data_IF_355250711595
#
_entry.id   IF_355250711595
#
_cell.length_a   1.000
_cell.length_b   1.000
_cell.length_c   1.000
_cell.angle_alpha   90.00
_cell.angle_beta   90.00
_cell.angle_gamma   90.00
#
_symmetry.space_group_name_H-M   'P 1'
#
loop_
_entity.id
_entity.type
_entity.pdbx_description
1 polymer ?
#
# COMPACT_ATOMS: atom_id res chain seq x y z
N UNK A 1 15.55 -47.77 59.49
CA UNK A 1 15.06 -49.47 59.12
C UNK A 1 15.52 -48.75 57.82
N UNK A 2 16.30 -49.81 56.99
CA UNK A 2 17.06 -49.39 55.66
C UNK A 2 15.62 -49.94 54.32
N UNK A 3 15.43 -48.59 53.90
CA UNK A 3 14.26 -49.82 52.70
C UNK A 3 14.94 -49.81 51.91
N UNK A 4 15.78 -50.89 51.54
CA UNK A 4 16.41 -51.02 49.94
C UNK A 4 15.30 -51.34 49.47
N UNK A 5 15.61 -50.95 47.79
CA UNK A 5 14.92 -51.00 46.37
C UNK A 5 13.34 -50.15 46.56
N UNK A 6 13.51 -49.16 46.67
CA UNK A 6 12.74 -48.53 46.39
C UNK A 6 11.97 -47.99 45.02
N UNK A 7 10.47 -48.65 45.05
CA UNK A 7 9.73 -48.85 43.80
C UNK A 7 9.64 -47.28 42.94
N UNK A 8 9.97 -46.97 41.77
CA UNK A 8 10.13 -45.95 41.16
C UNK A 8 8.65 -45.36 41.43
N UNK A 9 7.98 -45.75 41.59
CA UNK A 9 6.31 -44.83 42.04
C UNK A 9 6.82 -44.29 43.25
N UNK A 10 7.19 -44.79 44.32
CA UNK A 10 7.63 -44.75 45.91
C UNK A 10 8.47 -43.24 46.10
N UNK A 11 9.38 -43.53 45.10
CA UNK A 11 10.34 -42.37 45.15
C UNK A 11 10.04 -41.28 44.10
N UNK A 12 8.92 -41.25 43.31
CA UNK A 12 8.32 -40.33 42.41
C UNK A 12 7.31 -39.54 43.78
N UNK A 13 6.35 -40.31 44.37
CA UNK A 13 5.73 -39.51 45.43
C UNK A 13 6.44 -38.83 46.35
N UNK A 14 7.80 -39.59 46.85
CA UNK A 14 8.18 -38.96 47.79
C UNK A 14 8.71 -37.17 47.85
N UNK A 15 9.18 -37.28 45.86
CA UNK A 15 9.64 -36.05 45.70
C UNK A 15 8.43 -35.09 45.12
N UNK A 16 7.24 -35.78 44.89
CA UNK A 16 5.89 -34.45 44.88
C UNK A 16 5.79 -33.81 46.20
N UNK A 17 5.44 -35.14 46.91
CA UNK A 17 5.60 -34.44 48.52
C UNK A 17 6.50 -33.20 49.25
N UNK A 18 7.81 -33.17 48.84
CA UNK A 18 8.99 -32.50 49.04
C UNK A 18 8.62 -31.04 48.06
N UNK A 19 8.38 -31.35 46.60
CA UNK A 19 7.92 -30.17 45.96
C UNK A 19 6.60 -29.44 46.31
N UNK A 20 5.76 -30.06 47.12
CA UNK A 20 4.61 -29.43 47.53
C UNK A 20 5.15 -28.55 48.98
N UNK A 21 5.75 -29.32 49.47
CA UNK A 21 6.36 -27.92 50.96
C UNK A 21 7.22 -27.42 50.56
N UNK A 22 7.94 -27.45 49.56
CA UNK A 22 8.97 -26.04 48.76
C UNK A 22 8.02 -25.33 48.37
N UNK A 23 6.69 -25.88 47.84
CA UNK A 23 6.08 -24.50 46.90
C UNK A 23 5.04 -24.19 48.96
N UNK A 24 4.77 -24.55 49.94
CA UNK A 24 4.17 -24.05 50.96
C UNK A 24 5.78 -23.36 51.45
N UNK A 25 6.43 -23.62 51.90
CA UNK A 25 7.76 -22.34 52.06
C UNK A 25 7.93 -21.33 51.14
N UNK A 26 7.73 -20.98 50.20
CA UNK A 26 7.65 -19.76 49.50
C UNK A 26 9.42 -19.98 48.98
N UNK A 27 9.74 -21.27 48.44
CA UNK A 27 10.96 -21.01 47.69
C UNK A 27 10.40 -21.94 46.00
N UNK A 28 9.19 -20.96 44.78
CA UNK A 28 9.06 -21.68 44.22
C UNK A 28 10.57 -22.60 43.05
N UNK A 29 11.22 -21.94 43.43
CA UNK A 29 12.75 -22.39 42.15
C UNK A 29 13.07 -23.78 42.75
N UNK A 30 13.01 -24.81 43.70
CA UNK A 30 13.46 -25.41 44.05
C UNK A 30 12.05 -26.30 44.43
N UNK A 31 10.99 -26.14 44.29
CA UNK A 31 9.66 -26.57 43.97
C UNK A 31 9.49 -26.84 42.63
N UNK A 32 9.93 -26.39 41.66
CA UNK A 32 9.44 -26.31 39.80
C UNK A 32 10.98 -27.53 40.19
N UNK A 33 11.81 -27.27 40.49
CA UNK A 33 12.96 -28.39 40.13
C UNK A 33 12.75 -29.75 40.62
N UNK A 34 11.81 -29.77 41.75
CA UNK A 34 11.52 -31.20 42.49
C UNK A 34 10.09 -31.52 41.55
N UNK A 35 9.39 -30.48 40.65
CA UNK A 35 8.13 -31.23 39.80
C UNK A 35 8.74 -31.55 38.79
N UNK A 36 10.06 -31.01 38.40
CA UNK A 36 10.30 -31.84 36.85
C UNK A 36 10.90 -33.32 37.09
N UNK A 37 11.80 -32.84 38.29
CA UNK A 37 12.27 -34.50 38.61
C UNK A 37 11.41 -35.89 39.15
N UNK A 38 10.20 -35.20 39.55
CA UNK A 38 8.89 -36.12 39.40
C UNK A 38 8.09 -36.30 38.23
N UNK A 39 8.78 -35.62 37.11
CA UNK A 39 7.58 -35.46 35.86
C UNK A 39 6.32 -35.25 36.18
N UNK A 40 5.70 -34.09 36.97
CA UNK A 40 5.06 -33.38 37.20
C UNK A 40 4.97 -32.09 36.14
N UNK A 41 5.15 -31.71 34.95
CA UNK A 41 5.97 -31.53 34.01
C UNK A 41 4.38 -30.18 34.01
N UNK A 42 3.08 -30.37 34.22
CA UNK A 42 2.13 -29.37 34.49
C UNK A 42 2.14 -28.22 35.22
N UNK A 43 2.74 -28.91 36.81
CA UNK A 43 2.70 -28.29 38.09
C UNK A 43 4.23 -27.20 38.43
N UNK A 44 4.96 -27.87 37.43
CA UNK A 44 6.25 -27.32 37.12
C UNK A 44 6.01 -25.97 36.28
N UNK A 45 5.67 -26.27 35.29
CA UNK A 45 5.41 -24.83 34.18
C UNK A 45 4.41 -23.84 34.54
N UNK A 46 3.58 -24.34 35.50
CA UNK A 46 2.37 -23.24 36.21
C UNK A 46 3.53 -22.05 36.90
N UNK A 47 4.20 -23.00 37.95
CA UNK A 47 5.31 -21.94 38.60
C UNK A 47 6.06 -21.41 38.01
N UNK A 48 6.86 -21.85 36.82
CA UNK A 48 7.40 -21.37 36.24
C UNK A 48 7.45 -20.28 35.53
N UNK A 49 6.21 -20.23 34.83
CA UNK A 49 5.18 -19.15 33.83
C UNK A 49 5.00 -17.84 35.04
N UNK A 50 4.14 -18.47 36.57
CA UNK A 50 4.20 -17.45 37.51
C UNK A 50 5.22 -16.17 37.58
N UNK A 51 6.12 -17.09 37.51
CA UNK A 51 7.56 -15.76 38.04
C UNK A 51 8.51 -15.85 36.81
N UNK A 52 7.87 -16.13 35.44
CA UNK A 52 8.53 -15.49 34.68
C UNK A 52 9.90 -15.84 34.60
N UNK A 53 10.20 -17.14 34.74
CA UNK A 53 11.56 -17.67 34.50
C UNK A 53 11.87 -18.46 33.27
N UNK A 54 12.36 -18.03 32.15
CA UNK A 54 12.13 -18.24 30.67
C UNK A 54 13.43 -19.39 30.46
N UNK A 55 14.50 -19.25 30.83
CA UNK A 55 15.51 -19.89 31.08
C UNK A 55 14.95 -21.70 30.86
N UNK A 56 14.50 -21.38 32.41
CA UNK A 56 13.42 -23.19 32.81
C UNK A 56 13.12 -23.31 32.19
N UNK A 57 11.56 -22.61 31.78
CA UNK A 57 11.03 -22.85 30.73
C UNK A 57 11.31 -23.48 29.24
N UNK A 58 12.18 -23.05 28.77
CA UNK A 58 12.83 -23.43 27.30
C UNK A 58 13.55 -25.18 27.66
N UNK A 59 14.21 -24.95 29.04
CA UNK A 59 14.54 -26.36 29.63
C UNK A 59 13.46 -27.34 29.63
N UNK A 60 12.14 -26.94 30.31
CA UNK A 60 11.61 -27.87 30.11
C UNK A 60 10.80 -28.03 29.24
N UNK A 61 10.39 -27.34 28.16
CA UNK A 61 9.73 -27.36 26.77
C UNK A 61 10.75 -28.41 26.05
N UNK A 62 12.18 -28.35 26.26
CA UNK A 62 13.36 -29.44 25.78
C UNK A 62 13.11 -30.19 25.76
N UNK A 63 12.71 -30.82 27.18
CA UNK A 63 12.67 -32.31 27.34
C UNK A 63 11.17 -33.04 27.40
N UNK A 64 10.24 -31.90 27.05
CA UNK A 64 8.88 -32.42 26.69
C UNK A 64 8.73 -33.35 25.21
N UNK A 65 7.81 -34.24 25.78
CA UNK A 65 7.57 -35.34 24.53
C UNK A 65 6.60 -35.01 22.89
N UNK A 66 6.97 -35.13 22.28
CA UNK A 66 5.58 -34.92 21.04
C UNK A 66 4.21 -35.24 21.70
N UNK A 67 4.56 -36.53 22.54
CA UNK A 67 3.00 -36.51 23.08
C UNK A 67 2.73 -35.91 24.40
N UNK A 68 2.87 -35.03 24.54
CA UNK A 68 3.04 -34.09 25.85
C UNK A 68 2.53 -32.76 25.24
N UNK A 69 1.29 -32.68 24.43
CA UNK A 69 1.30 -31.51 23.72
C UNK A 69 0.50 -30.58 24.27
N UNK A 70 -0.65 -31.19 26.19
CA UNK A 70 -1.22 -30.41 26.80
C UNK A 70 -0.01 -29.18 27.59
N UNK A 71 1.22 -30.11 28.03
CA UNK A 71 2.27 -29.27 28.90
C UNK A 71 3.25 -28.51 27.87
N UNK A 72 3.34 -28.92 26.77
CA UNK A 72 3.76 -28.01 25.61
C UNK A 72 3.04 -26.71 24.90
N UNK A 73 1.93 -26.77 24.93
CA UNK A 73 0.64 -25.82 24.90
C UNK A 73 0.83 -24.78 26.10
N UNK A 74 1.08 -25.02 27.57
CA UNK A 74 1.12 -24.04 28.79
C UNK A 74 2.58 -23.56 28.49
N UNK A 75 3.43 -24.33 27.89
CA UNK A 75 4.93 -23.78 28.09
C UNK A 75 4.90 -22.41 27.03
N UNK A 76 4.59 -22.73 26.06
CA UNK A 76 3.99 -21.76 24.75
C UNK A 76 3.18 -20.83 25.08
N UNK A 77 2.18 -20.88 25.67
CA UNK A 77 1.07 -19.67 26.11
C UNK A 77 2.21 -18.87 26.96
N UNK A 78 3.06 -19.41 28.20
CA UNK A 78 3.87 -18.82 29.09
C UNK A 78 4.78 -17.69 28.46
N UNK A 79 5.61 -18.73 27.04
CA UNK A 79 6.66 -18.19 26.30
C UNK A 79 6.23 -16.48 25.34
N UNK A 80 5.11 -17.30 24.95
CA UNK A 80 4.52 -16.18 24.65
C UNK A 80 4.04 -14.77 25.49
N UNK A 81 3.78 -14.84 26.69
CA UNK A 81 3.28 -13.33 27.54
C UNK A 81 4.73 -13.70 27.74
N UNK A 82 6.02 -13.60 27.75
CA UNK A 82 6.96 -13.60 28.00
C UNK A 82 8.10 -12.81 26.88
N UNK A 83 7.07 -13.14 25.76
CA UNK A 83 7.87 -11.74 24.65
C UNK A 83 9.17 -12.97 23.84
N UNK A 84 9.02 -14.24 24.10
CA UNK A 84 10.24 -15.26 24.26
C UNK A 84 9.22 -16.11 22.44
N UNK A 85 9.14 -15.78 21.45
CA UNK A 85 8.05 -16.20 20.51
C UNK A 85 9.07 -17.27 19.72
N UNK A 86 10.35 -16.75 19.66
CA UNK A 86 11.01 -18.29 19.39
C UNK A 86 11.74 -19.19 19.93
N UNK A 87 11.37 -19.33 20.89
CA UNK A 87 11.20 -20.49 21.85
C UNK A 87 9.65 -21.51 21.96
N UNK A 88 8.72 -20.18 21.87
CA UNK A 88 6.99 -20.75 21.53
C UNK A 88 7.10 -21.76 20.73
N UNK A 89 7.74 -21.00 19.69
CA UNK A 89 7.24 -21.15 17.86
C UNK A 89 8.46 -22.89 18.04
N UNK A 90 9.48 -22.97 18.92
CA UNK A 90 9.80 -24.42 18.47
C UNK A 90 8.78 -25.28 19.24
N UNK A 91 8.03 -25.05 20.62
CA UNK A 91 6.95 -25.76 20.84
C UNK A 91 5.76 -26.29 20.57
N UNK A 92 5.50 -25.20 19.47
CA UNK A 92 4.38 -25.55 18.62
C UNK A 92 4.98 -26.59 16.80
N UNK A 93 6.29 -26.15 16.94
CA UNK A 93 6.42 -26.94 15.75
C UNK A 93 6.76 -27.97 16.39
N UNK A 94 7.11 -28.47 17.54
CA UNK A 94 7.24 -30.06 18.17
C UNK A 94 6.26 -30.36 18.28
N UNK A 95 5.00 -30.09 18.62
CA UNK A 95 3.40 -30.37 18.73
C UNK A 95 3.29 -30.76 17.22
N UNK A 96 3.46 -30.11 16.06
CA UNK A 96 3.25 -30.25 14.48
C UNK A 96 1.73 -29.21 14.63
N UNK A 97 1.84 -28.50 15.44
CA UNK A 97 0.54 -27.30 15.15
C UNK A 97 0.95 -26.00 14.62
N UNK A 98 0.71 -26.42 13.29
CA UNK A 98 1.01 -25.32 11.69
C UNK A 98 -0.16 -23.72 11.93
N UNK A 99 -1.19 -24.36 12.94
CA UNK A 99 -2.08 -23.29 12.75
C UNK A 99 -1.71 -22.30 14.43
N UNK A 100 -1.19 -22.90 15.23
CA UNK A 100 -1.37 -21.89 16.42
C UNK A 100 0.34 -21.48 15.92
N UNK A 101 0.98 -22.00 15.38
CA UNK A 101 2.27 -21.45 15.23
C UNK A 101 2.71 -20.71 14.00
N UNK A 102 1.09 -20.33 12.98
CA UNK A 102 1.43 -19.44 12.04
C UNK A 102 0.71 -17.89 12.88
N UNK A 103 -0.36 -17.99 13.66
CA UNK A 103 -0.86 -16.95 14.16
C UNK A 103 0.22 -16.38 16.03
N UNK A 104 1.08 -17.06 16.39
CA UNK A 104 2.00 -16.88 17.18
C UNK A 104 3.30 -16.04 16.14
N UNK A 105 3.87 -15.93 14.94
CA UNK A 105 4.20 -15.63 13.87
C UNK A 105 3.46 -13.90 13.92
N UNK A 106 2.71 -14.15 13.22
CA UNK A 106 1.80 -12.83 12.76
C UNK A 106 1.28 -11.94 14.06
N UNK A 107 0.87 -12.37 15.02
CA UNK A 107 0.80 -11.32 16.28
C UNK A 107 2.59 -11.12 16.57
N UNK A 108 3.63 -11.46 16.76
CA UNK A 108 4.81 -11.21 17.19
C UNK A 108 5.38 -10.22 15.18
N UNK A 109 4.86 -10.09 14.20
CA UNK A 109 5.04 -9.37 13.04
C UNK A 109 6.27 -10.00 12.45
N UNK A 110 6.91 -11.50 12.81
CA UNK A 110 7.06 -12.12 12.08
C UNK A 110 6.90 -12.35 10.89
N UNK A 111 6.86 -11.33 9.91
CA UNK A 111 6.50 -11.97 8.50
C UNK A 111 7.28 -13.10 7.58
N UNK A 112 8.27 -12.97 7.69
CA UNK A 112 9.35 -13.54 6.62
C UNK A 112 9.05 -15.01 7.34
N UNK A 113 9.09 -15.68 8.52
CA UNK A 113 8.87 -16.51 8.75
C UNK A 113 7.35 -17.08 9.09
N UNK A 114 6.01 -16.44 8.76
CA UNK A 114 4.73 -16.46 9.08
C UNK A 114 4.86 -16.68 7.10
N UNK A 115 5.54 -16.18 6.24
CA UNK A 115 5.12 -16.21 4.51
C UNK A 115 5.90 -17.87 4.41
N UNK A 116 7.19 -17.82 4.67
CA UNK A 116 7.94 -19.17 5.36
C UNK A 116 6.99 -20.63 5.48
N UNK A 117 6.23 -20.25 6.01
CA UNK A 117 5.03 -21.67 6.60
C UNK A 117 3.69 -21.42 5.86
N UNK A 118 3.33 -20.46 4.83
CA UNK A 118 2.53 -19.91 3.97
C UNK A 118 2.34 -20.84 2.93
N UNK A 119 3.96 -20.61 2.39
CA UNK A 119 4.56 -21.48 1.23
C UNK A 119 4.27 -23.08 1.32
N UNK A 120 4.45 -23.37 2.57
CA UNK A 120 4.71 -24.96 2.81
C UNK A 120 3.04 -25.53 2.95
N UNK A 121 2.10 -24.89 3.84
CA UNK A 121 0.60 -24.60 4.19
C UNK A 121 -0.05 -23.80 3.10
N UNK A 122 -0.37 -23.64 2.19
CA UNK A 122 -1.23 -22.57 1.42
C UNK A 122 -2.53 -22.38 1.85
N UNK A 123 -3.52 -23.38 2.82
CA UNK A 123 -4.69 -23.45 3.42
C UNK A 123 -4.49 -22.39 4.11
N UNK A 124 -3.69 -21.94 4.86
CA UNK A 124 -3.81 -20.60 5.48
C UNK A 124 -3.22 -18.95 5.22
N UNK A 125 -3.38 -19.02 3.84
CA UNK A 125 -2.97 -17.78 3.05
C UNK A 125 -3.65 -16.94 3.52
N UNK A 126 -5.37 -16.78 3.73
CA UNK A 126 -5.82 -15.73 4.12
C UNK A 126 -5.59 -15.54 5.56
N UNK A 127 -5.38 -16.48 6.58
CA UNK A 127 -4.65 -16.18 8.17
C UNK A 127 -3.66 -15.19 8.33
N UNK A 128 -2.92 -15.14 7.43
CA UNK A 128 -1.52 -14.44 7.22
C UNK A 128 -1.80 -13.25 6.46
N UNK A 129 -2.01 -12.91 5.36
CA UNK A 129 -1.68 -12.04 4.09
C UNK A 129 -2.92 -11.10 4.81
N UNK A 130 -3.73 -11.10 5.82
CA UNK A 130 -4.84 -10.41 5.82
C UNK A 130 -4.34 -9.23 6.93
N UNK A 131 -3.97 -9.76 7.78
CA UNK A 131 -3.29 -9.52 9.02
C UNK A 131 -1.78 -8.65 8.66
N UNK A 132 -1.28 -9.14 7.42
CA UNK A 132 -0.44 -8.46 6.61
C UNK A 132 -0.93 -6.97 6.45
N UNK A 133 -1.79 -7.63 5.32
CA UNK A 133 -1.99 -5.94 4.76
C UNK A 133 -2.44 -5.04 5.86
N UNK A 134 -3.42 -5.32 6.94
CA UNK A 134 -4.18 -4.29 7.52
C UNK A 134 -2.41 -3.49 8.59
N UNK A 135 -1.61 -4.34 8.93
CA UNK A 135 -0.35 -3.73 9.20
C UNK A 135 0.19 -2.74 8.18
N UNK A 136 0.13 -3.00 7.08
CA UNK A 136 0.75 -2.62 5.90
C UNK A 136 -0.06 -0.97 5.88
N UNK A 137 -1.42 -1.17 5.70
CA UNK A 137 -1.77 -0.06 5.57
C UNK A 137 -1.69 0.72 6.67
N UNK A 138 -1.88 0.36 7.88
CA UNK A 138 -1.26 1.02 9.55
C UNK A 138 -0.17 2.04 8.97
N UNK A 139 0.77 1.14 8.43
CA UNK A 139 1.63 2.02 8.22
C UNK A 139 2.30 2.75 7.25
N UNK A 140 1.34 3.13 6.39
CA UNK A 140 1.19 4.00 5.35
C UNK A 140 1.66 2.71 3.91
N UNK A 141 1.65 1.55 3.90
CA UNK A 141 2.49 0.98 2.71
C UNK A 141 1.89 0.83 2.01
N UNK A 142 0.71 1.47 0.88
CA UNK A 142 -0.66 1.07 0.70
C UNK A 142 -0.36 0.23 -0.48
N UNK A 143 0.61 0.50 -1.33
CA UNK A 143 0.74 -0.40 -2.42
C UNK A 143 1.20 -1.94 -2.25
N UNK A 144 1.81 -2.27 -1.13
CA UNK A 144 2.41 -3.62 -0.88
C UNK A 144 1.10 -3.88 0.02
N UNK A 145 0.04 -3.29 0.85
CA UNK A 145 -1.41 -3.40 1.66
C UNK A 145 -2.34 -4.29 0.47
N UNK A 146 -2.21 -3.44 -0.86
CA UNK A 146 -2.88 -3.97 -2.01
C UNK A 146 -2.39 -5.07 -2.52
N UNK A 147 -0.94 -5.33 -2.53
CA UNK A 147 -0.49 -6.49 -3.42
C UNK A 147 -1.18 -7.97 -2.56
N UNK A 148 -1.00 -7.64 -1.19
CA UNK A 148 -1.09 -8.44 0.32
C UNK A 148 -2.55 -8.81 0.23
N UNK A 149 -3.66 -8.12 -0.10
CA UNK A 149 -5.34 -8.39 -0.26
C UNK A 149 -5.60 -9.25 -1.32
N UNK A 150 -4.31 -8.79 -2.35
CA UNK A 150 -5.16 -9.64 -3.62
C UNK A 150 -4.27 -11.07 -3.50
N UNK A 151 -3.21 -10.89 -2.53
CA UNK A 151 -2.80 -12.16 -2.62
C UNK A 151 -3.54 -13.01 -1.69
N UNK A 152 -4.35 -12.32 -0.70
CA UNK A 152 -5.41 -13.00 0.00
C UNK A 152 -6.68 -13.73 -0.39
N UNK A 153 -6.67 -13.40 -1.82
CA UNK A 153 -8.05 -13.58 -2.48
C UNK A 153 -9.10 -12.44 -2.29
N UNK A 154 -8.84 -11.45 -1.61
CA UNK A 154 -9.18 -10.41 -1.30
C UNK A 154 -9.56 -9.33 -2.34
N UNK A 155 -10.16 -9.46 -3.37
CA UNK A 155 -10.06 -8.81 -4.52
C UNK A 155 -10.78 -7.22 -4.11
N UNK A 156 -12.09 -7.74 -3.53
CA UNK A 156 -12.83 -6.48 -3.34
C UNK A 156 -12.32 -5.73 -2.34
N UNK A 157 -11.72 -6.14 -1.34
CA UNK A 157 -11.36 -5.30 -0.17
C UNK A 157 -10.00 -4.32 -0.51
N UNK A 158 -9.13 -4.72 -1.42
CA UNK A 158 -8.28 -4.44 -2.53
C UNK A 158 -8.62 -3.04 -3.04
N UNK A 159 -9.83 -3.35 -3.80
CA UNK A 159 -10.41 -2.37 -4.23
C UNK A 159 -10.80 -1.06 -3.89
N UNK A 160 -11.23 -1.61 -2.50
CA UNK A 160 -12.26 -0.19 -1.83
C UNK A 160 -11.04 0.47 -0.93
N UNK A 161 -9.33 -0.11 -0.50
CA UNK A 161 -8.99 0.26 -0.11
C UNK A 161 -8.05 0.98 -1.29
N UNK A 162 -7.67 0.92 -2.23
CA UNK A 162 -7.56 1.78 -3.40
C UNK A 162 -8.20 2.60 -3.97
N UNK A 163 -9.70 2.33 -3.98
CA UNK A 163 -10.43 3.85 -4.01
C UNK A 163 -10.36 4.77 -2.97
N UNK A 164 -10.70 4.51 -1.61
CA UNK A 164 -10.38 5.38 -0.19
C UNK A 164 -9.07 6.14 -0.69
N UNK A 165 -7.69 5.38 -1.06
CA UNK A 165 -6.26 6.40 -1.03
C UNK A 165 -6.52 7.07 -2.58
N UNK A 166 -7.15 6.74 -3.15
CA UNK A 166 -7.04 7.74 -4.68
C UNK A 166 -7.96 8.96 -4.19
N UNK A 167 -8.98 8.83 -3.43
CA UNK A 167 -9.79 9.81 -2.81
C UNK A 167 -8.98 10.87 -1.67
N UNK A 168 -8.26 10.04 -1.39
CA UNK A 168 -6.95 10.99 -0.24
C UNK A 168 -6.27 11.28 -0.64
N UNK A 169 -5.53 11.09 -1.89
CA UNK A 169 -4.49 11.82 -2.43
C UNK A 169 -4.79 12.40 -3.57
N UNK A 170 -6.50 12.50 -4.39
CA UNK A 170 -7.35 13.51 -4.52
C UNK A 170 -7.65 15.15 -3.64
N UNK A 171 -7.97 14.97 -2.57
CA UNK A 171 -7.64 15.67 -1.46
C UNK A 171 -6.86 16.50 -0.79
N UNK A 172 -5.87 15.93 -1.22
CA UNK A 172 -4.55 15.89 -0.24
C UNK A 172 -3.34 16.78 -1.45
N UNK A 173 -4.19 17.11 -2.66
CA UNK A 173 -3.16 17.67 -3.90
C UNK A 173 -2.27 16.29 -4.34
N UNK A 174 -2.11 15.33 -4.15
CA UNK A 174 -0.95 14.60 -4.31
C UNK A 174 -1.55 13.61 -5.53
N UNK A 175 -1.53 14.35 -7.03
CA UNK A 175 -2.27 14.05 -8.06
C UNK A 175 -0.94 12.86 -8.97
N UNK A 176 -0.29 13.01 -9.06
CA UNK A 176 0.78 11.98 -9.25
C UNK A 176 0.28 10.70 -8.98
N UNK A 177 0.18 10.54 -7.65
CA UNK A 177 -0.07 9.27 -6.97
C UNK A 177 -1.62 8.98 -7.10
N UNK A 178 -3.04 9.98 -7.73
CA UNK A 178 -3.84 9.98 -7.71
C UNK A 178 -4.09 9.31 -9.32
N UNK A 179 -3.10 9.70 -9.81
CA UNK A 179 -3.38 9.38 -11.62
C UNK A 179 -3.02 7.99 -11.55
N UNK A 180 -1.94 7.87 -10.84
CA UNK A 180 -1.36 6.14 -10.65
C UNK A 180 -2.56 5.17 -10.18
N UNK A 181 -2.86 5.41 -9.07
CA UNK A 181 -4.00 4.82 -8.66
C UNK A 181 -5.19 4.65 -9.42
N UNK A 182 -5.69 5.41 -10.04
CA UNK A 182 -6.82 5.32 -10.80
C UNK A 182 -6.49 4.85 -12.19
N UNK A 183 -5.20 4.71 -12.39
CA UNK A 183 -4.89 3.48 -13.63
C UNK A 183 -5.13 1.94 -13.12
N UNK A 184 -4.54 1.89 -11.93
CA UNK A 184 -4.44 1.20 -11.19
C UNK A 184 -6.01 0.47 -10.97
N UNK A 185 -6.67 1.38 -10.54
CA UNK A 185 -8.18 0.74 -10.96
C UNK A 185 -9.29 0.53 -11.69
N UNK A 186 -8.36 1.14 -12.92
CA UNK A 186 -8.57 0.93 -14.81
C UNK A 186 -8.28 -0.41 -14.87
N UNK A 187 -6.67 -1.14 -14.23
CA UNK A 187 -6.63 -2.43 -14.54
C UNK A 187 -7.36 -3.27 -14.07
N UNK A 188 -7.20 -3.22 -12.67
CA UNK A 188 -8.59 -4.02 -11.74
C UNK A 188 -9.86 -4.00 -12.55
N UNK A 189 -10.16 -3.62 -12.88
CA UNK A 189 -11.94 -3.57 -13.89
C UNK A 189 -11.70 -4.04 -15.16
N UNK A 190 -10.40 -4.28 -15.44
CA UNK A 190 -9.99 -5.35 -16.92
C UNK A 190 -10.52 -6.42 -16.07
N UNK A 191 -9.40 -6.81 -14.98
CA UNK A 191 -9.23 -8.15 -14.51
C UNK A 191 -10.12 -8.50 -14.23
N UNK A 192 -11.18 -7.89 -13.50
CA UNK A 192 -12.62 -8.08 -13.10
C UNK A 192 -13.65 -8.65 -14.40
N UNK A 193 -13.54 -7.94 -15.53
CA UNK A 193 -14.41 -7.92 -16.66
C UNK A 193 -13.78 -9.28 -17.76
N UNK A 194 -12.72 -9.57 -17.38
CA UNK A 194 -11.75 -11.22 -17.59
C UNK A 194 -12.73 -12.02 -16.75
N UNK A 195 -12.50 -12.06 -15.56
CA UNK A 195 -12.95 -13.28 -14.42
C UNK A 195 -14.63 -13.58 -14.51
N UNK A 196 -15.09 -12.04 -14.71
CA UNK A 196 -16.81 -12.23 -14.80
C UNK A 196 -17.51 -11.27 -15.79
N UNK A 197 -18.00 -12.48 -16.97
CA UNK A 197 -18.55 -12.16 -17.94
C UNK A 197 -19.93 -11.38 -16.98
N UNK A 198 -20.71 -11.51 -16.62
CA UNK A 198 -22.02 -10.94 -16.35
C UNK A 198 -21.56 -9.40 -16.51
N UNK A 199 -20.93 -8.86 -15.39
CA UNK A 199 -20.44 -7.47 -14.85
C UNK A 199 -19.79 -6.97 -15.93
N UNK A 200 -18.91 -7.38 -17.16
CA UNK A 200 -17.66 -7.61 -18.07
C UNK A 200 -18.48 -5.88 -19.04
N UNK A 201 -19.68 -5.53 -19.14
CA UNK A 201 -20.42 -4.33 -19.64
C UNK A 201 -19.79 -2.81 -18.65
N UNK A 202 -20.57 -2.66 -16.72
CA UNK A 202 -20.14 -2.09 -16.63
C UNK A 202 -18.41 -1.69 -16.13
N UNK A 203 -18.23 -2.90 -15.73
CA UNK A 203 -16.65 -2.53 -15.61
C UNK A 203 -16.17 -1.99 -16.98
N UNK A 204 -16.24 -2.82 -18.24
CA UNK A 204 -15.33 -1.73 -18.97
C UNK A 204 -16.10 -0.03 -18.90
N UNK A 205 -16.66 0.04 -18.34
CA UNK A 205 -17.47 1.61 -18.75
C UNK A 205 -16.51 2.06 -17.59
N UNK A 206 -16.73 1.54 -16.47
CA UNK A 206 -15.62 2.22 -15.63
C UNK A 206 -14.09 2.68 -15.75
N UNK A 207 -13.72 1.46 -16.57
CA UNK A 207 -12.28 1.02 -16.79
C UNK A 207 -12.04 2.47 -17.31
N UNK A 208 -12.95 3.11 -18.55
CA UNK A 208 -12.64 4.11 -19.36
C UNK A 208 -12.45 5.00 -18.87
N UNK A 209 -13.62 5.24 -17.77
CA UNK A 209 -13.93 6.65 -16.70
C UNK A 209 -12.77 6.65 -15.85
N UNK A 210 -12.04 5.34 -15.21
CA UNK A 210 -10.68 5.59 -14.47
C UNK A 210 -9.73 6.08 -15.23
N UNK A 211 -9.89 4.94 -16.86
CA UNK A 211 -8.49 5.33 -17.05
C UNK A 211 -8.30 6.99 -17.54
N UNK A 212 -9.68 7.73 -18.25
CA UNK A 212 -9.80 9.00 -18.59
C UNK A 212 -9.12 9.97 -17.24
N UNK A 213 -9.19 9.56 -16.41
CA UNK A 213 -9.32 10.42 -14.62
C UNK A 213 -7.59 10.09 -14.63
N UNK A 214 -7.15 9.18 -14.39
CA UNK A 214 -5.41 8.88 -14.66
C UNK A 214 -5.01 9.86 -15.10
N UNK A 215 -5.54 10.20 -16.24
CA UNK A 215 -4.46 10.94 -17.64
C UNK A 215 -4.37 12.45 -17.02
N UNK A 216 -6.56 12.60 -16.62
CA UNK A 216 -6.40 13.97 -16.67
C UNK A 216 -5.83 14.41 -15.51
N UNK A 217 -5.53 13.88 -14.14
CA UNK A 217 -4.67 13.82 -12.97
C UNK A 217 -3.02 13.99 -13.58
N UNK A 218 -2.48 13.30 -14.17
CA UNK A 218 -1.16 12.71 -13.97
C UNK A 218 -0.52 13.84 -15.03
N UNK A 219 -1.99 14.59 -16.03
CA UNK A 219 -1.05 15.62 -16.66
C UNK A 219 -1.43 17.09 -15.86
N UNK A 220 -2.52 17.04 -14.86
CA UNK A 220 -2.78 17.93 -13.94
C UNK A 220 -1.37 18.17 -12.76
N UNK A 221 -0.96 17.42 -12.92
CA UNK A 221 -0.10 17.63 -11.79
C UNK A 221 1.38 18.25 -12.03
N UNK A 222 2.04 17.74 -13.50
CA UNK A 222 2.93 19.38 -13.76
C UNK A 222 2.14 20.49 -13.95
N UNK A 223 0.98 20.78 -14.25
CA UNK A 223 0.22 21.98 -14.23
C UNK A 223 0.25 22.40 -13.23
N UNK A 224 -0.15 21.98 -11.86
CA UNK A 224 -0.49 22.65 -10.94
C UNK A 224 1.00 22.80 -10.04
N UNK A 225 2.41 21.76 -10.32
CA UNK A 225 3.61 22.13 -9.95
C UNK A 225 3.59 23.67 -10.41
N UNK A 226 3.71 23.31 -11.81
CA UNK A 226 3.97 25.00 -12.86
C UNK A 226 3.50 26.43 -12.19
N UNK A 227 2.01 25.82 -11.56
CA UNK A 227 1.76 27.20 -10.78
C UNK A 227 1.80 27.61 -9.25
N UNK A 228 2.62 26.81 -8.92
CA UNK A 228 2.77 26.68 -7.40
C UNK A 228 4.00 26.75 -7.24
N UNK A 229 5.06 26.14 -7.57
CA UNK A 229 6.38 26.30 -7.90
C UNK A 229 6.71 27.30 -8.53
N UNK A 230 7.68 28.05 -8.32
CA UNK A 230 8.26 29.09 -8.71
C UNK A 230 9.10 29.00 -10.30
N UNK A 231 9.73 27.38 -10.17
CA UNK A 231 10.32 27.18 -11.12
C UNK A 231 9.48 25.62 -11.80
N UNK A 232 9.81 25.39 -13.31
CA UNK A 232 9.20 24.20 -13.78
C UNK A 232 10.42 23.45 -14.69
N UNK A 233 10.73 22.05 -14.54
CA UNK A 233 11.56 21.02 -15.00
C UNK A 233 10.92 21.11 -16.32
N UNK A 234 9.48 21.59 -16.83
CA UNK A 234 9.18 21.42 -18.73
C UNK A 234 8.86 22.51 -18.84
N UNK A 235 8.99 22.38 -20.34
CA UNK A 235 9.15 23.49 -21.52
C UNK A 235 8.06 24.12 -21.47
N UNK A 236 8.32 25.14 -21.87
CA UNK A 236 6.87 25.96 -22.02
C UNK A 236 6.24 25.14 -23.31
N UNK A 237 6.68 24.25 -24.19
CA UNK A 237 5.87 23.64 -25.11
C UNK A 237 4.89 22.73 -24.64
N UNK A 238 5.81 21.81 -23.76
CA UNK A 238 5.51 20.72 -22.88
C UNK A 238 4.03 21.45 -22.00
N UNK A 239 4.14 22.07 -21.39
CA UNK A 239 3.23 22.43 -20.18
C UNK A 239 1.34 23.24 -21.45
N UNK A 240 2.00 23.84 -23.00
CA UNK A 240 0.99 24.48 -23.16
C UNK A 240 0.04 23.59 -23.86
N UNK A 241 0.80 22.25 -24.19
CA UNK A 241 0.06 21.12 -25.12
C UNK A 241 -0.57 20.32 -23.70
N UNK A 242 0.44 19.96 -22.52
CA UNK A 242 -0.48 19.29 -21.48
C UNK A 242 -1.95 20.26 -21.29
N UNK A 243 -1.87 21.73 -21.07
CA UNK A 243 -3.06 22.16 -20.81
C UNK A 243 -4.11 22.46 -21.92
N UNK A 244 -3.54 22.65 -22.86
CA UNK A 244 -4.74 21.95 -24.14
C UNK A 244 -5.45 20.91 -23.62
N UNK A 245 -4.60 19.82 -23.57
CA UNK A 245 -5.10 18.52 -23.74
C UNK A 245 -6.01 18.34 -22.58
N UNK A 246 -5.79 19.03 -21.22
CA UNK A 246 -6.39 18.77 -19.82
C UNK A 246 -7.65 19.21 -20.21
N UNK A 247 -7.87 20.57 -20.85
CA UNK A 247 -8.88 21.39 -20.60
C UNK A 247 -10.00 21.15 -22.18
N UNK A 248 -9.60 19.90 -23.11
CA UNK A 248 -10.05 19.10 -24.20
C UNK A 248 -10.91 18.10 -23.27
N UNK A 249 -10.31 17.21 -22.43
CA UNK A 249 -10.55 16.59 -21.39
C UNK A 249 -11.83 16.81 -20.92
N UNK A 250 -11.72 18.34 -19.94
CA UNK A 250 -12.65 18.75 -19.04
C UNK A 250 -13.71 19.23 -20.08
N UNK A 251 -13.96 18.88 -21.56
CA UNK A 251 -15.29 19.03 -22.05
C UNK A 251 -16.30 18.00 -21.47
N UNK A 252 -15.99 16.75 -21.79
CA UNK A 252 -16.98 15.45 -20.98
C UNK A 252 -16.74 15.77 -19.76
N UNK A 253 -16.56 16.53 -18.77
CA UNK A 253 -16.59 16.66 -17.36
C UNK A 253 -15.70 16.93 -16.42
N UNK A 254 -15.98 17.55 -15.41
CA UNK A 254 -14.94 17.71 -14.67
C UNK A 254 -14.16 16.85 -13.60
N UNK A 255 -12.67 16.49 -13.04
CA UNK A 255 -13.09 15.60 -12.17
C UNK A 255 -12.52 16.22 -10.72
N UNK A 256 -12.70 15.81 -9.55
CA UNK A 256 -12.74 16.65 -8.14
C UNK A 256 -11.07 17.24 -8.26
N UNK A 257 -10.84 17.92 -7.58
CA UNK A 257 -9.60 18.72 -7.10
C UNK A 257 -8.40 19.47 -7.98
N UNK A 258 -9.10 18.70 -9.58
CA UNK A 258 -8.33 19.98 -10.60
C UNK A 258 -8.95 20.98 -10.91
N UNK A 259 -8.32 22.07 -10.94
CA UNK A 259 -8.39 23.95 -11.35
C UNK A 259 -8.57 23.89 -12.83
N UNK A 260 -10.04 23.98 -13.36
CA UNK A 260 -10.21 24.57 -14.91
C UNK A 260 -9.26 26.41 -14.59
N UNK A 261 -8.96 27.14 -13.37
CA UNK A 261 -8.72 28.60 -13.88
C UNK A 261 -6.62 28.11 -13.68
N UNK A 262 -6.27 26.73 -13.21
CA UNK A 262 -5.08 26.74 -13.28
C UNK A 262 -4.54 26.38 -14.44
N UNK A 263 -5.36 25.43 -15.38
CA UNK A 263 -5.01 25.41 -16.93
C UNK A 263 -4.60 26.08 -17.40
N UNK A 264 -6.27 26.84 -17.56
CA UNK A 264 -6.05 28.28 -18.36
C UNK A 264 -5.21 29.26 -18.54
N UNK A 265 -4.88 29.28 -16.91
CA UNK A 265 -3.59 30.16 -16.34
C UNK A 265 -2.30 29.51 -17.51
N UNK A 266 -2.40 28.33 -16.28
CA UNK A 266 -1.04 27.97 -17.56
C UNK A 266 -0.76 28.09 -19.11
N UNK A 267 -2.34 27.66 -19.51
CA UNK A 267 -2.47 28.16 -21.06
C UNK A 267 -2.30 29.11 -21.28
N UNK A 268 -2.43 29.87 -20.93
CA UNK A 268 -2.30 31.80 -21.33
C UNK A 268 -1.38 32.28 -21.41
N UNK A 269 -0.40 31.31 -20.19
CA UNK A 269 1.00 32.24 -20.00
C UNK A 269 2.08 31.90 -20.93
N UNK A 270 1.75 30.58 -21.05
CA UNK A 270 2.58 29.44 -22.09
C UNK A 270 2.69 30.22 -23.54
N UNK A 271 1.23 30.33 -24.26
CA UNK A 271 0.84 30.76 -25.10
C UNK A 271 1.50 32.27 -25.33
N UNK A 272 1.33 32.96 -24.21
CA UNK A 272 1.93 34.42 -24.23
C UNK A 272 3.66 34.21 -24.76
N UNK A 273 4.02 33.21 -24.44
CA UNK A 273 5.77 33.08 -23.98
C UNK A 273 6.49 32.75 -25.77
N UNK A 274 5.13 31.24 -25.57
CA UNK A 274 5.46 31.16 -27.13
C UNK A 274 4.79 31.76 -28.66
N UNK A 275 4.52 33.13 -28.11
CA UNK A 275 3.75 34.07 -29.32
C UNK A 275 2.58 33.54 -30.10
N UNK A 276 1.82 32.51 -29.34
CA UNK A 276 0.11 32.05 -29.79
C UNK A 276 -0.71 33.33 -29.12
N UNK A 277 -0.70 34.75 -29.40
CA UNK A 277 -1.16 34.96 -28.74
C UNK A 277 -2.97 35.72 -28.68
N UNK A 278 -3.33 34.74 -29.64
CA UNK A 278 -4.81 34.23 -30.18
C UNK A 278 -5.35 33.36 -28.98
N UNK A 279 -4.58 32.36 -28.94
CA UNK A 279 -5.24 31.35 -27.81
C UNK A 279 -4.51 32.03 -26.12
N UNK A 280 -4.06 33.04 -26.34
CA UNK A 280 -2.93 33.35 -24.88
C UNK A 280 -4.96 34.60 -24.74
N UNK A 281 -5.07 35.53 -25.74
CA UNK A 281 -6.37 36.28 -25.47
C UNK A 281 -7.71 35.36 -25.02
N UNK A 282 -7.89 34.41 -26.09
CA UNK A 282 -8.80 33.55 -25.84
C UNK A 282 -9.09 33.14 -24.56
N UNK A 283 -7.76 32.23 -23.70
CA UNK A 283 -7.70 32.25 -22.07
C UNK A 283 -8.06 33.14 -21.12
N UNK A 284 -7.43 34.27 -21.65
CA UNK A 284 -7.53 35.57 -20.50
C UNK A 284 -8.89 35.58 -20.70
N UNK A 285 -9.50 36.11 -21.73
CA UNK A 285 -11.12 36.13 -21.43
C UNK A 285 -11.77 34.75 -20.98
N UNK A 286 -11.71 33.80 -21.72
CA UNK A 286 -12.13 32.70 -20.37
C UNK A 286 -12.01 32.42 -18.94
N UNK A 287 -11.08 33.11 -18.65
CA UNK A 287 -10.22 33.30 -17.23
C UNK A 287 -11.19 34.28 -16.29
N UNK A 288 -11.73 35.44 -17.09
CA UNK A 288 -12.86 36.60 -16.53
C UNK A 288 -13.69 36.40 -16.12
N UNK A 289 -14.52 34.97 -16.90
CA UNK A 289 -16.44 34.28 -16.50
C UNK A 289 -15.99 33.25 -15.73
N UNK A 290 -14.64 33.10 -14.74
CA UNK A 290 -14.63 32.00 -13.78
C UNK A 290 -13.80 33.02 -12.46
N UNK A 291 -14.30 32.36 -11.64
CA UNK A 291 -13.46 32.33 -10.25
C UNK A 291 -12.57 32.63 -10.34
N UNK A 292 -11.93 33.70 -10.05
CA UNK A 292 -10.24 33.70 -9.24
C UNK A 292 -9.78 33.73 -8.10
N UNK A 293 -8.91 32.69 -7.87
CA UNK A 293 -7.98 32.63 -6.58
C UNK A 293 -7.83 33.65 -6.31
N UNK A 294 -7.54 34.57 -5.15
CA UNK A 294 -6.60 35.95 -4.86
C UNK A 294 -5.20 35.80 -5.16
N UNK A 295 -4.31 34.50 -5.10
CA UNK A 295 -3.22 34.47 -5.42
C UNK A 295 -3.03 34.45 -7.18
N UNK A 296 -3.92 34.42 -8.27
CA UNK A 296 -4.06 34.49 -9.44
C UNK A 296 -3.96 35.65 -9.71
N UNK A 297 -4.85 36.74 -9.27
CA UNK A 297 -5.55 37.38 -9.35
C UNK A 297 -5.21 38.86 -10.30
N UNK A 298 -4.17 39.27 -9.67
CA UNK A 298 -3.28 40.51 -9.99
C UNK A 298 -2.30 39.79 -11.07
N UNK A 299 -1.86 38.69 -11.15
CA UNK A 299 -1.30 38.39 -12.67
C UNK A 299 -1.84 37.97 -13.52
N UNK A 300 -2.94 37.21 -13.53
CA UNK A 300 -3.90 37.14 -15.03
C UNK A 300 -4.59 38.50 -15.30
N UNK A 301 -4.82 39.71 -13.99
CA UNK A 301 -5.15 41.02 -14.72
C UNK A 301 -3.93 41.27 -15.34
N UNK A 302 -2.49 41.64 -15.11
CA UNK A 302 -1.74 42.01 -15.57
C UNK A 302 -1.68 41.10 -17.26
N UNK A 303 -1.66 40.11 -17.10
CA UNK A 303 -1.33 38.88 -17.86
C UNK A 303 -3.02 39.25 -19.19
N UNK A 304 -4.15 40.44 -18.60
CA UNK A 304 -5.05 40.54 -19.62
C UNK A 304 -4.90 41.76 -20.31
N UNK A 305 -4.43 42.31 -19.53
CA UNK A 305 -3.99 44.00 -20.22
C UNK A 305 -2.74 43.86 -20.83
N UNK A 306 -1.70 43.23 -20.68
CA UNK A 306 -0.58 43.47 -21.40
C UNK A 306 -0.81 42.44 -22.33
N UNK A 307 -1.78 41.51 -22.88
CA UNK A 307 -1.86 40.98 -23.97
C UNK A 307 -2.42 41.74 -25.42
N UNK A 308 -3.15 42.61 -24.84
CA UNK A 308 -3.99 44.10 -25.77
C UNK A 308 -3.13 44.16 -26.47
N UNK A 309 -1.62 44.89 -26.05
CA UNK A 309 0.27 45.15 -26.98
C UNK A 309 0.66 44.46 -27.76
N UNK A 310 -0.07 43.41 -27.82
CA UNK A 310 0.42 41.99 -28.61
C UNK A 310 -0.15 42.12 -30.16
N UNK A 311 0.38 41.67 -31.12
CA UNK A 311 -0.05 41.62 -32.58
C UNK A 311 -1.44 40.16 -32.08
N UNK A 312 -2.73 40.69 -33.16
CA UNK A 312 -3.89 39.63 -33.78
C UNK A 312 -3.35 38.74 -34.09
N UNK A 313 -2.26 38.45 -34.91
CA UNK A 313 -1.74 37.05 -34.96
C UNK A 313 -0.86 36.62 -34.38
N UNK A 314 -0.83 34.98 -34.61
CA UNK A 314 0.34 34.10 -33.85
C UNK A 314 1.67 33.69 -34.80
N UNK A 315 2.18 33.89 -33.92
CA UNK A 315 3.91 33.73 -34.72
C UNK A 315 3.87 32.51 -35.36
N UNK A 316 4.01 32.54 -36.30
CA UNK A 316 4.48 31.34 -37.46
C UNK A 316 5.22 30.18 -37.22
N UNK A 317 5.52 30.12 -36.20
CA UNK A 317 6.66 29.39 -35.22
C UNK A 317 6.74 27.83 -35.06
N UNK A 318 5.17 26.74 -35.43
CA UNK A 318 5.44 26.03 -35.15
C UNK A 318 4.62 24.79 -36.08
N UNK A 319 4.20 25.66 -37.63
CA UNK A 319 3.47 24.43 -38.20
C UNK A 319 3.69 24.35 -39.85
N UNK A 320 4.09 25.64 -40.47
CA UNK A 320 4.75 25.48 -41.55
C UNK A 320 6.43 24.98 -41.96
N UNK A 321 7.37 26.01 -41.07
CA UNK A 321 8.62 25.23 -41.23
C UNK A 321 8.78 23.87 -41.09
N UNK A 322 8.61 23.82 -39.77
CA UNK A 322 8.27 22.36 -38.83
C UNK A 322 7.63 20.87 -40.25
N UNK A 323 6.70 21.46 -40.35
CA UNK A 323 5.99 20.55 -41.24
C UNK A 323 6.65 20.83 -42.45
N UNK A 324 6.69 21.53 -43.13
CA UNK A 324 7.67 21.67 -44.39
C UNK A 324 9.06 20.68 -44.49
N UNK A 325 9.78 21.15 -43.38
CA UNK A 325 11.07 19.89 -43.22
C UNK A 325 10.48 18.52 -42.93
N UNK A 326 9.70 18.52 -42.17
CA UNK A 326 9.19 17.10 -41.94
C UNK A 326 8.73 16.52 -43.30
N UNK A 327 7.92 17.24 -43.93
CA UNK A 327 7.20 16.82 -45.25
C UNK A 327 8.45 16.83 -46.23
N UNK A 328 9.22 17.34 -46.52
CA UNK A 328 10.97 17.37 -47.15
C UNK A 328 11.74 16.24 -46.74
N UNK A 329 11.79 16.15 -45.83
CA UNK A 329 12.52 14.66 -45.20
C UNK A 329 11.71 13.54 -45.44
N UNK A 330 10.16 13.51 -45.55
CA UNK A 330 10.22 11.83 -45.41
C UNK A 330 8.96 11.64 -46.82
N UNK A 331 9.22 12.90 -47.41
CA UNK A 331 8.54 12.76 -48.82
C UNK A 331 6.76 12.97 -48.73
N UNK A 332 6.44 12.76 -47.91
CA UNK A 332 4.98 12.60 -47.49
C UNK A 332 4.33 13.43 -46.09
N UNK A 333 3.22 13.91 -45.87
CA UNK A 333 2.40 14.48 -44.32
C UNK A 333 3.13 13.55 -43.37
N UNK A 334 3.52 14.48 -42.27
CA UNK A 334 3.58 13.51 -41.19
C UNK A 334 2.99 12.74 -40.19
N UNK A 335 1.33 13.30 -40.81
CA UNK A 335 -0.13 13.31 -39.82
C UNK A 335 -0.46 12.34 -40.67
N UNK A 336 -0.87 12.10 -41.88
CA UNK A 336 -1.61 10.99 -42.23
C UNK A 336 -1.20 10.46 -43.44
N UNK A 337 0.26 10.31 -43.96
CA UNK A 337 0.77 9.69 -44.64
C UNK A 337 1.23 10.07 -46.23
N UNK A 338 0.04 10.39 -46.71
CA UNK A 338 -0.01 10.71 -47.79
C UNK A 338 0.98 11.74 -48.80
N UNK A 339 1.42 10.96 -49.62
CA UNK A 339 2.79 11.51 -50.21
C UNK A 339 2.23 12.73 -50.59
N UNK A 340 3.00 13.84 -51.08
CA UNK A 340 3.10 15.45 -51.73
C UNK A 340 2.85 14.95 -53.16
N UNK A 341 1.74 15.21 -53.49
CA UNK A 341 1.51 15.03 -55.06
C UNK A 341 2.22 16.42 -55.78
N UNK A 342 3.13 16.24 -57.13
CA UNK A 342 3.40 17.47 -57.45
C UNK A 342 2.98 18.48 -58.18
#
# INVERSE_FOLDING_TARGET
EFVGSGDPADRKMLITKQADWAKNINEPKAAAEMYISAGEYLKAIDIIGDNGWADMMIDVARKLDKADRQALLLCADYLKKMEQYAYAAECYHKMGDSKALMELHVEARHWDEAFALVEKHPEFRNDVYIPYAQWLAENDRFEEAQQAFHKAGMQGEAVRVLEQLTHNAVCENRFNDAGYYFWKLSMQCLDIAGEEPEKRGEMLQKFHDFQRKADMYYVYHSIQRYTDEPFTSHLPEALFNMSRYLLHCMIDGMPHGVSKVAALYALAKQSKSLGAFKVARYAFEKLQALRIPSRFQESIDLGSVTIRSKPFHDAELFHTDDYELLVLQKGHCPFCRKPVED
#
